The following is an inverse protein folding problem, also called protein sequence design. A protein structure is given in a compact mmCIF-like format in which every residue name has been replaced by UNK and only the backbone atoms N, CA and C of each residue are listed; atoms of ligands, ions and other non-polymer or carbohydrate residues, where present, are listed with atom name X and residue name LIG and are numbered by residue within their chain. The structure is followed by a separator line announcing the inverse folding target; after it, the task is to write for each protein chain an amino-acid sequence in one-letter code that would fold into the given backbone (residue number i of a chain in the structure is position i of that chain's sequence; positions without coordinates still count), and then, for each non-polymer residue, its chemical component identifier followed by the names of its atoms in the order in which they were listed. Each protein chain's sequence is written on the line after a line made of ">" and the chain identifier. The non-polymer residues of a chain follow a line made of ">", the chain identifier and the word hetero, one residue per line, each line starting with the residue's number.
data_IF_355409895286
#
_entry.id   IF_355409895286
#
_cell.length_a   1.000
_cell.length_b   1.000
_cell.length_c   1.000
_cell.angle_alpha   90.00
_cell.angle_beta   90.00
_cell.angle_gamma   90.00
#
_symmetry.space_group_name_H-M   'P 1'
#
loop_
_entity.id
_entity.type
_entity.pdbx_description
1 polymer ?
#
# COMPACT_ATOMS: atom_id res chain seq x y z
N UNK A 1 -13.64 13.84 -13.07
CA UNK A 1 -12.24 13.56 -12.55
C UNK A 1 -12.69 11.95 -11.86
N UNK A 2 -12.17 10.78 -11.96
CA UNK A 2 -12.40 9.84 -11.19
C UNK A 2 -11.45 9.79 -9.99
N UNK A 3 -12.43 9.63 -8.95
CA UNK A 3 -11.63 10.30 -7.42
C UNK A 3 -11.96 8.25 -7.02
N UNK A 4 -11.11 7.42 -6.96
CA UNK A 4 -11.20 5.99 -6.06
C UNK A 4 -10.57 6.30 -4.38
N UNK A 5 -11.23 5.25 -3.82
CA UNK A 5 -11.26 5.40 -2.63
C UNK A 5 -11.23 3.66 -1.85
N UNK A 6 -11.21 3.45 -0.61
CA UNK A 6 -11.38 2.70 -0.04
C UNK A 6 -12.84 1.99 -0.10
N UNK A 7 -13.71 2.43 -0.67
CA UNK A 7 -15.20 1.68 -0.84
C UNK A 7 -15.26 1.52 -2.49
N UNK A 8 -13.82 2.06 -3.20
CA UNK A 8 -14.46 1.33 -4.84
C UNK A 8 -13.12 0.66 -5.25
N UNK A 9 -12.65 0.62 -3.94
CA UNK A 9 -10.85 0.18 -4.07
C UNK A 9 -10.07 -0.79 -2.99
N UNK A 10 -9.07 -1.40 -3.45
CA UNK A 10 -8.59 -2.37 -3.16
C UNK A 10 -7.07 -1.71 -2.42
N UNK A 11 -6.43 -1.86 -1.41
CA UNK A 11 -4.56 -1.33 -1.80
C UNK A 11 -4.27 -2.36 -0.72
N UNK A 12 -3.45 -2.98 -1.34
CA UNK A 12 -2.84 -4.18 -0.21
C UNK A 12 -1.12 -4.20 0.21
N UNK A 13 -0.76 -4.51 0.95
CA UNK A 13 0.70 -4.87 1.42
C UNK A 13 1.16 -5.97 1.71
N UNK A 14 2.05 -5.84 0.87
CA UNK A 14 2.77 -7.82 1.43
C UNK A 14 4.11 -7.08 1.53
N UNK A 15 4.40 -7.88 2.53
CA UNK A 15 5.36 -7.69 3.37
C UNK A 15 6.01 -9.28 3.49
N UNK A 16 7.65 -9.38 3.44
CA UNK A 16 7.85 -10.23 3.83
C UNK A 16 9.70 -10.69 4.58
N UNK A 17 9.39 -11.45 5.61
CA UNK A 17 10.68 -12.09 6.12
C UNK A 17 12.21 -11.97 5.64
N UNK A 18 12.55 -10.90 6.10
CA UNK A 18 14.56 -11.22 5.45
C UNK A 18 15.41 -10.84 6.67
N UNK A 19 16.40 -11.32 6.70
CA UNK A 19 17.36 -10.69 6.98
C UNK A 19 16.87 -11.13 8.89
N UNK A 20 17.62 -9.91 9.07
CA UNK A 20 17.11 -9.93 10.93
C UNK A 20 16.01 -10.40 11.91
N UNK A 21 15.07 -9.70 10.36
CA UNK A 21 13.95 -9.76 11.03
C UNK A 21 12.99 -10.97 10.89
N UNK A 22 13.76 -12.04 10.59
CA UNK A 22 13.37 -13.27 10.04
C UNK A 22 12.93 -14.04 11.36
N UNK A 23 13.27 -14.23 12.33
CA UNK A 23 13.60 -15.23 13.80
C UNK A 23 11.96 -14.52 14.22
N UNK A 24 11.31 -13.35 13.74
CA UNK A 24 10.41 -13.00 14.57
C UNK A 24 9.00 -12.91 13.74
N UNK A 25 9.40 -12.41 12.62
CA UNK A 25 8.01 -12.21 11.48
C UNK A 25 7.59 -13.47 10.76
N UNK A 26 6.75 -13.52 10.35
CA UNK A 26 5.48 -14.27 9.54
C UNK A 26 5.76 -12.94 7.99
N UNK A 27 5.68 -13.56 6.58
CA UNK A 27 5.18 -12.95 5.84
C UNK A 27 3.85 -12.34 5.79
N UNK A 28 3.61 -10.92 5.91
CA UNK A 28 2.34 -10.67 6.04
C UNK A 28 1.27 -9.88 4.60
N UNK A 29 -0.03 -10.15 4.56
CA UNK A 29 -0.38 -9.83 4.04
C UNK A 29 -1.46 -8.45 4.63
N UNK A 30 -0.87 -7.19 4.23
CA UNK A 30 -1.74 -5.65 5.29
C UNK A 30 -3.18 -5.02 3.97
N UNK A 31 -3.81 -4.29 4.49
CA UNK A 31 -4.27 -3.85 4.17
C UNK A 31 -4.45 -2.09 4.22
N UNK A 32 -3.86 -1.39 3.42
CA UNK A 32 -4.50 0.00 3.59
C UNK A 32 -6.27 0.45 3.58
N UNK A 33 -6.90 0.80 4.37
CA UNK A 33 -8.41 0.60 5.04
C UNK A 33 -8.68 2.48 4.32
N UNK A 34 -7.83 3.25 4.46
CA UNK A 34 -8.09 4.49 4.48
C UNK A 34 -7.35 5.01 3.10
N UNK A 35 -7.48 5.80 2.18
CA UNK A 35 -7.07 6.33 1.42
C UNK A 35 -8.08 6.83 0.50
N UNK A 36 -7.08 7.85 -0.61
CA UNK A 36 -7.80 8.47 -1.90
C UNK A 36 -7.34 8.41 -3.10
N UNK A 37 -7.03 8.11 -4.30
CA UNK A 37 -6.65 8.50 -5.85
C UNK A 37 -7.33 8.92 -6.58
N UNK A 38 -6.85 10.30 -7.10
CA UNK A 38 -7.39 11.01 -7.65
C UNK A 38 -6.50 10.79 -9.18
N UNK A 39 -7.25 10.25 -10.07
CA UNK A 39 -7.18 10.09 -11.57
C UNK A 39 -7.38 11.39 -12.83
N UNK A 40 -6.13 11.70 -13.18
CA UNK A 40 -6.71 12.93 -14.21
C UNK A 40 -6.28 12.46 -15.47
N UNK A 41 -6.37 13.37 -16.72
CA UNK A 41 -5.63 12.44 -17.97
C UNK A 41 -3.74 12.54 -17.69
N UNK A 42 -3.86 13.42 -16.95
CA UNK A 42 -1.91 14.05 -17.02
C UNK A 42 -1.40 14.05 -16.14
N UNK A 43 -2.01 13.76 -14.67
CA UNK A 43 -1.97 13.86 -13.69
C UNK A 43 -2.74 11.99 -12.53
N UNK A 44 -2.21 11.75 -11.84
CA UNK A 44 -2.53 11.01 -10.73
C UNK A 44 -1.70 11.17 -9.77
N UNK A 45 -2.62 11.93 -8.37
CA UNK A 45 -1.99 11.77 -7.17
C UNK A 45 -3.20 11.21 -6.10
N UNK A 46 -2.21 10.72 -5.10
CA UNK A 46 -3.15 9.75 -3.86
C UNK A 46 -2.17 10.31 -2.75
N UNK A 47 -3.15 9.80 -1.72
CA UNK A 47 -2.83 10.09 -0.25
C UNK A 47 -3.39 8.48 0.19
N UNK A 48 -2.61 7.93 1.06
CA UNK A 48 -2.91 6.98 2.16
C UNK A 48 -2.56 7.56 3.55
N UNK A 49 -3.81 7.09 4.66
CA UNK A 49 -3.52 7.43 5.86
C UNK A 49 -2.67 6.45 6.75
N UNK A 50 -1.58 6.94 7.11
CA UNK A 50 -0.54 6.08 7.66
C UNK A 50 -0.93 5.03 8.97
N UNK A 51 -2.49 5.67 9.46
CA UNK A 51 -2.64 4.92 10.56
C UNK A 51 -3.84 4.02 10.23
N UNK A 52 -4.17 3.52 8.90
CA UNK A 52 -5.33 3.38 8.62
C UNK A 52 -4.82 1.30 7.83
N UNK A 53 -3.54 1.03 8.31
CA UNK A 53 -2.86 -0.27 7.72
C UNK A 53 -3.68 -1.18 8.81
N UNK A 54 -3.99 -2.19 7.92
CA UNK A 54 -4.62 -3.70 9.01
C UNK A 54 -4.20 -4.93 8.61
N UNK A 55 -3.56 -5.56 9.63
CA UNK A 55 -3.17 -7.05 9.05
C UNK A 55 -3.92 -7.72 9.15
N UNK A 56 -4.53 -8.50 7.68
CA UNK A 56 -5.32 -9.62 7.65
C UNK A 56 -5.33 -10.96 7.91
N UNK A 57 -3.68 -11.39 7.39
CA UNK A 57 -3.09 -12.79 7.42
C UNK A 57 -1.80 -12.85 7.33
N UNK A 58 -1.05 -13.51 8.21
CA UNK A 58 0.03 -14.51 7.79
C UNK A 58 -0.49 -14.91 6.39
N UNK A 59 1.41 -14.82 6.03
CA UNK A 59 1.24 -15.64 4.56
C UNK A 59 2.70 -16.62 4.90
N UNK A 60 1.74 -18.51 4.56
CA UNK A 60 3.06 -18.96 4.52
C UNK A 60 2.79 -19.93 3.39
N UNK A 61 4.50 -20.13 2.96
CA UNK A 61 4.86 -20.43 1.55
C UNK A 61 3.72 -19.52 0.04
N UNK A 62 3.96 -18.33 0.46
CA UNK A 62 2.85 -17.32 -0.01
C UNK A 62 1.19 -17.33 -0.29
N UNK A 63 1.13 -18.17 0.92
CA UNK A 63 -0.88 -18.66 1.15
C UNK A 63 -1.22 -17.68 2.18
N UNK A 64 -2.66 -17.14 2.31
CA UNK A 64 -3.15 -17.19 3.66
C UNK A 64 -3.08 -18.03 4.18
N UNK A 65 -2.33 -17.60 6.00
CA UNK A 65 -2.79 -18.80 6.91
C UNK A 65 -3.20 -17.91 7.75
N UNK A 66 -4.88 -18.17 7.69
CA UNK A 66 -5.80 -17.19 9.17
C UNK A 66 -5.77 -17.99 10.11
N UNK A 67 -5.01 -19.02 10.51
CA UNK A 67 -4.72 -19.51 11.71
C UNK A 67 -3.55 -19.15 12.74
N UNK A 68 -2.59 -18.84 11.50
CA UNK A 68 -1.21 -18.57 12.38
C UNK A 68 -1.23 -17.09 13.58
N UNK A 69 -2.24 -16.71 13.26
CA UNK A 69 -2.32 -15.15 14.00
C UNK A 69 -3.81 -14.92 14.15
N UNK A 70 -3.59 -14.94 15.92
CA UNK A 70 -4.59 -14.49 17.01
C UNK A 70 -5.30 -12.83 16.64
N UNK A 71 -6.32 -12.42 16.23
CA UNK A 71 -6.90 -11.42 16.62
C UNK A 71 -5.86 -10.11 17.39
N UNK A 72 -5.52 -10.55 18.91
CA UNK A 72 -4.53 -9.88 19.73
C UNK A 72 -3.06 -9.47 19.04
N UNK A 73 -2.83 -10.85 18.25
CA UNK A 73 -1.17 -10.75 17.39
C UNK A 73 -1.73 -10.27 16.64
N UNK A 74 -2.86 -9.70 15.68
CA UNK A 74 -3.12 -8.61 14.66
C UNK A 74 -2.60 -7.89 14.96
N UNK A 75 -3.41 -7.22 15.87
CA UNK A 75 -3.36 -5.68 16.75
C UNK A 75 -1.86 -5.22 17.50
N UNK A 76 -1.68 -6.52 17.88
CA UNK A 76 0.03 -5.73 18.38
C UNK A 76 0.84 -5.44 17.00
N UNK A 77 0.77 -6.51 15.71
CA UNK A 77 1.76 -5.80 14.75
C UNK A 77 1.16 -4.82 14.05
N UNK A 78 0.11 -4.98 14.25
CA UNK A 78 -0.72 -3.07 13.78
C UNK A 78 -0.33 -2.07 14.24
N UNK A 79 0.09 -2.18 15.62
CA UNK A 79 0.04 -1.30 16.08
C UNK A 79 1.85 -0.78 16.48
N UNK A 80 2.60 -2.36 16.48
CA UNK A 80 3.84 -1.93 15.86
C UNK A 80 4.50 -1.14 14.64
N UNK A 81 3.79 -1.66 13.58
CA UNK A 81 3.75 -0.99 12.39
C UNK A 81 3.39 0.72 12.07
N UNK A 82 2.31 0.84 12.45
CA UNK A 82 2.02 2.20 12.41
C UNK A 82 2.42 3.34 13.41
N UNK A 83 3.13 2.70 14.90
CA UNK A 83 3.27 3.67 15.96
C UNK A 83 4.64 3.30 15.86
N UNK A 84 5.91 2.59 15.75
CA UNK A 84 7.11 2.15 15.58
C UNK A 84 7.63 2.41 14.29
N UNK A 85 6.83 1.87 13.56
CA UNK A 85 7.77 1.66 11.94
C UNK A 85 7.87 3.02 10.78
N UNK A 86 6.39 3.44 11.07
CA UNK A 86 5.52 4.11 10.23
C UNK A 86 5.59 5.56 10.71
N UNK A 87 5.84 5.28 12.52
CA UNK A 87 5.49 7.19 13.38
C UNK A 87 4.40 7.67 12.57
N UNK A 88 3.18 7.07 12.52
CA UNK A 88 1.81 7.11 12.18
C UNK A 88 1.66 9.15 12.71
N UNK A 89 1.74 8.97 14.18
CA UNK A 89 2.14 10.33 14.47
C UNK A 89 2.37 12.01 14.65
N UNK A 90 3.38 10.90 14.00
CA UNK A 90 4.45 12.34 13.17
C UNK A 90 4.17 12.40 11.55
N UNK A 91 4.29 11.23 10.72
CA UNK A 91 3.91 11.16 9.61
C UNK A 91 2.44 11.11 9.39
N UNK A 92 1.42 11.38 9.74
CA UNK A 92 0.36 10.77 8.92
C UNK A 92 -0.14 10.49 8.15
N UNK A 93 0.21 11.01 6.77
CA UNK A 93 0.17 10.59 5.44
C UNK A 93 0.97 10.47 4.25
N UNK A 94 0.79 9.41 3.46
CA UNK A 94 1.71 8.82 2.64
C UNK A 94 1.10 9.52 1.40
N UNK A 95 2.03 9.86 0.68
CA UNK A 95 1.72 10.75 -0.59
C UNK A 95 2.24 10.40 -2.20
N UNK A 96 1.08 10.43 -2.64
CA UNK A 96 2.50 10.27 -3.95
C UNK A 96 1.47 11.28 -5.02
N UNK A 97 2.74 11.72 -6.27
CA UNK A 97 2.19 12.93 -6.92
C UNK A 97 3.20 12.42 -7.87
N UNK A 98 2.24 12.27 -9.46
CA UNK A 98 3.08 11.98 -10.31
C UNK A 98 3.50 13.22 -10.99
N UNK A 99 5.13 12.97 -12.10
CA UNK A 99 5.65 13.94 -12.47
C UNK A 99 4.82 13.72 -14.03
N UNK A 100 4.62 12.19 -14.63
CA UNK A 100 4.69 12.15 -15.37
C UNK A 100 3.34 11.08 -15.69
N UNK A 101 2.85 10.84 -17.12
CA UNK A 101 1.84 9.63 -17.24
C UNK A 101 1.76 9.46 -18.64
N UNK A 102 2.48 8.71 -18.90
CA UNK A 102 2.44 7.96 -20.44
C UNK A 102 1.49 6.73 -20.84
N UNK A 103 0.11 6.75 -21.63
CA UNK A 103 -0.77 5.82 -22.01
C UNK A 103 -0.21 4.88 -22.65
N UNK A 104 -0.47 3.52 -22.77
CA UNK A 104 0.34 2.73 -23.45
C UNK A 104 -0.68 1.61 -23.70
N UNK A 105 -0.36 0.65 -24.73
CA UNK A 105 -1.38 -0.57 -24.80
C UNK A 105 -1.73 -1.54 -24.05
N UNK A 106 -1.47 -1.61 -22.86
CA UNK A 106 -1.84 -2.04 -21.34
C UNK A 106 -2.10 -1.55 -20.62
N UNK A 107 -2.35 0.09 -20.42
CA UNK A 107 -3.00 1.16 -20.17
C UNK A 107 -2.29 2.06 -19.63
N UNK A 108 -1.75 2.01 -18.74
CA UNK A 108 -0.58 3.37 -18.69
C UNK A 108 0.49 3.52 -17.74
N UNK A 109 1.49 4.39 -17.51
CA UNK A 109 3.31 4.02 -17.26
C UNK A 109 2.80 5.63 -16.51
N UNK A 110 2.94 5.67 -14.89
CA UNK A 110 2.81 6.41 -13.85
C UNK A 110 4.39 6.72 -13.36
N UNK A 111 4.98 7.83 -13.54
CA UNK A 111 5.94 8.01 -12.42
C UNK A 111 6.10 9.31 -12.04
N UNK A 112 6.36 9.46 -10.57
CA UNK A 112 6.34 10.15 -9.66
C UNK A 112 7.30 10.26 -8.40
N UNK A 113 6.72 10.52 -7.40
CA UNK A 113 7.86 11.01 -6.06
C UNK A 113 6.59 10.30 -4.90
N UNK A 114 6.70 9.08 -3.99
CA UNK A 114 6.35 8.86 -2.98
C UNK A 114 6.81 9.67 -2.23
N UNK A 115 6.32 10.12 -1.00
CA UNK A 115 6.61 10.62 0.35
C UNK A 115 5.91 9.66 1.71
N UNK A 116 7.42 8.99 2.25
CA UNK A 116 6.81 7.77 3.01
C UNK A 116 7.81 8.51 4.43
N UNK A 117 7.37 8.68 5.51
CA UNK A 117 8.16 8.82 6.70
C UNK A 117 9.32 9.69 6.47
N UNK A 118 8.26 11.24 6.03
CA UNK A 118 9.08 12.32 5.71
C UNK A 118 10.70 12.21 4.77
N UNK A 119 10.11 11.06 4.04
CA UNK A 119 11.19 10.79 2.89
C UNK A 119 10.81 10.97 1.66
N UNK A 120 11.47 11.51 0.17
CA UNK A 120 10.47 11.21 -0.85
C UNK A 120 11.55 10.12 -2.04
N UNK A 121 10.84 9.74 -2.35
CA UNK A 121 11.77 8.34 -3.16
C UNK A 121 11.04 8.66 -4.78
N UNK A 122 11.48 8.57 -5.70
CA UNK A 122 10.84 8.43 -6.91
C UNK A 122 10.41 6.74 -7.01
N UNK A 123 9.34 6.78 -8.09
CA UNK A 123 8.56 5.75 -7.78
C UNK A 123 7.86 5.68 -9.55
N UNK A 124 7.81 4.68 -9.65
CA UNK A 124 7.29 4.16 -11.75
C UNK A 124 6.61 3.03 -11.70
N UNK A 125 5.09 3.27 -11.92
CA UNK A 125 4.09 2.02 -11.48
C UNK A 125 3.53 2.17 -12.95
N UNK A 126 3.21 0.80 -13.40
CA UNK A 126 2.44 0.51 -14.77
C UNK A 126 1.02 -0.04 -14.33
N UNK A 127 -0.19 0.80 -14.38
CA UNK A 127 -0.99 0.38 -14.47
C UNK A 127 -1.93 -0.34 -15.66
N UNK A 128 -2.33 -1.44 -15.46
CA UNK A 128 -3.19 -2.35 -16.50
C UNK A 128 -4.50 -2.12 -16.39
N UNK A 129 -5.46 -1.99 -17.60
CA UNK A 129 -6.63 -2.06 -17.22
C UNK A 129 -6.70 -4.17 -17.56
N UNK A 130 -7.83 -4.23 -16.93
CA UNK A 130 -8.63 -5.15 -16.72
C UNK A 130 -9.94 -5.33 -16.44
N UNK A 131 -10.73 -5.47 -18.18
CA UNK A 131 -12.40 -5.20 -18.17
C UNK A 131 -12.16 -3.70 -17.25
N UNK A 132 -13.02 -3.63 -16.34
CA UNK A 132 -13.53 -2.21 -15.70
C UNK A 132 -12.99 -1.97 -14.56
N UNK A 133 -11.58 -2.62 -14.39
CA UNK A 133 -10.78 -2.40 -13.00
C UNK A 133 -9.25 -2.42 -13.93
N UNK A 134 -8.74 -0.99 -13.14
CA UNK A 134 -7.35 -0.58 -13.12
C UNK A 134 -6.36 -1.38 -12.37
N UNK A 135 -5.21 -2.05 -12.39
CA UNK A 135 -4.39 -3.00 -11.65
C UNK A 135 -2.93 -2.52 -11.43
N UNK A 136 -2.28 -1.89 -10.61
CA UNK A 136 -1.12 -2.39 -10.50
C UNK A 136 -0.24 -2.67 -9.66
N UNK A 137 1.10 -3.32 -9.26
CA UNK A 137 1.45 -3.80 -8.49
C UNK A 137 3.10 -3.18 -8.03
#
# INVERSE_FOLDING_TARGET
>A
MPRVDAASAQCLVFTYKEGLLSAVAHDLKLQVTRFTVDIADSAVTAEFATDSLRVLHALRDGREDASALSDGDRRKIEKNIVEDVLSAARYPTIRFASSSVAKNAAGFEVSGELTLHGQRRPLRAQVRREGSRLVTE
#
